data_IF_175440535983
#
_entry.id   IF_175440535983
#
_cell.length_a   1.000
_cell.length_b   1.000
_cell.length_c   1.000
_cell.angle_alpha   90.00
_cell.angle_beta   90.00
_cell.angle_gamma   90.00
#
_symmetry.space_group_name_H-M   'P 1'
#
loop_
_entity.id
_entity.type
_entity.pdbx_description
1 polymer ?
#
# COMPACT_ATOMS: atom_id res chain seq x y z
N UNK A 1 -13.63 8.76 -2.65
CA UNK A 1 -13.34 9.94 -1.74
C UNK A 1 -11.43 9.99 -2.82
N UNK A 2 -11.10 11.59 -2.29
CA UNK A 2 -9.84 12.37 -3.12
C UNK A 2 -8.83 13.44 -2.63
N UNK A 3 -8.06 12.58 -2.39
CA UNK A 3 -6.83 13.24 -1.82
C UNK A 3 -5.83 13.67 -2.42
N UNK A 4 -5.40 15.59 -2.89
CA UNK A 4 -4.99 15.86 -3.63
C UNK A 4 -3.12 16.38 -3.04
N UNK A 5 -3.47 16.84 -1.91
CA UNK A 5 -2.43 17.00 -0.98
C UNK A 5 -2.74 17.23 0.48
N UNK A 6 -1.81 17.70 0.95
CA UNK A 6 -1.81 17.43 2.88
C UNK A 6 -1.32 16.05 3.24
N UNK A 7 -0.99 15.76 4.91
CA UNK A 7 -0.99 14.87 5.27
C UNK A 7 -1.98 14.25 6.04
N UNK A 8 -2.46 12.74 6.11
CA UNK A 8 -3.52 12.37 6.11
C UNK A 8 -2.99 11.01 7.04
N UNK A 9 -3.02 10.80 8.28
CA UNK A 9 -3.04 9.87 9.43
C UNK A 9 -4.53 9.06 9.73
N UNK A 10 -4.68 7.84 9.49
CA UNK A 10 -5.61 7.42 10.10
C UNK A 10 -5.30 5.94 10.86
N UNK A 11 -6.25 5.83 11.36
CA UNK A 11 -6.18 4.36 12.89
C UNK A 11 -7.47 3.93 12.63
N UNK A 12 -7.28 2.33 12.73
CA UNK A 12 -8.45 2.17 12.49
C UNK A 12 -8.10 -0.04 12.90
N UNK A 13 -9.02 -0.29 13.45
CA UNK A 13 -9.09 -1.60 13.92
C UNK A 13 -10.23 -2.24 13.15
N UNK A 14 -10.66 -1.51 11.99
CA UNK A 14 -11.09 -1.83 10.88
C UNK A 14 -10.75 -1.22 9.33
N UNK A 15 -11.14 -1.27 8.39
CA UNK A 15 -10.62 -0.84 7.07
C UNK A 15 -10.42 0.95 7.41
N UNK A 16 -8.39 1.16 6.88
CA UNK A 16 -8.10 1.58 7.25
C UNK A 16 -9.06 3.29 6.42
N UNK A 17 -9.36 3.03 4.92
CA UNK A 17 -9.60 3.69 4.08
C UNK A 17 -11.02 2.94 3.73
N UNK A 18 -12.06 3.39 3.26
CA UNK A 18 -13.16 2.25 3.33
C UNK A 18 -13.55 3.63 1.85
N UNK A 19 -14.33 3.38 1.10
CA UNK A 19 -15.06 3.54 -0.31
C UNK A 19 -15.81 2.81 -0.50
N UNK A 20 -16.93 2.61 -0.09
CA UNK A 20 -18.23 1.62 -0.42
C UNK A 20 -19.66 2.70 -0.57
N UNK A 21 -20.35 1.83 -1.49
CA UNK A 21 -21.97 2.37 -1.51
C UNK A 21 -22.51 2.15 -0.53
N UNK A 22 -23.06 3.10 0.46
CA UNK A 22 -24.36 3.16 1.26
C UNK A 22 -25.60 2.02 0.66
N UNK A 23 -26.15 1.38 1.27
CA UNK A 23 -27.50 0.60 0.41
C UNK A 23 -28.44 1.51 0.83
N UNK A 24 -28.44 2.31 1.60
CA UNK A 24 -29.98 3.36 2.10
C UNK A 24 -29.76 4.30 1.13
N UNK A 25 -28.68 4.95 0.25
CA UNK A 25 -28.21 6.19 -0.63
C UNK A 25 -28.66 6.14 -1.72
N UNK A 26 -29.13 6.82 -2.24
CA UNK A 26 -29.63 7.59 -3.86
C UNK A 26 -29.33 7.26 -4.69
N UNK A 27 -27.52 6.61 -5.27
CA UNK A 27 -27.15 6.38 -6.42
C UNK A 27 -26.38 5.45 -6.69
N UNK A 28 -27.39 4.27 -6.83
CA UNK A 28 -27.01 2.79 -7.17
C UNK A 28 -26.06 3.07 -8.20
N UNK A 29 -25.86 3.95 -9.25
CA UNK A 29 -25.11 4.04 -10.38
C UNK A 29 -23.78 4.59 -9.94
N UNK A 30 -23.53 5.03 -8.46
CA UNK A 30 -22.07 5.69 -8.50
C UNK A 30 -21.41 4.59 -8.13
N UNK A 31 -19.79 4.77 -8.76
CA UNK A 31 -19.43 3.69 -8.33
C UNK A 31 -17.79 4.60 -7.34
N UNK A 32 -17.93 3.92 -6.39
CA UNK A 32 -16.58 3.77 -5.03
C UNK A 32 -15.20 4.24 -5.61
N UNK A 33 -14.78 5.45 -5.21
CA UNK A 33 -12.93 5.08 -6.01
C UNK A 33 -12.35 5.82 -4.32
N UNK A 34 -11.07 5.41 -4.61
CA UNK A 34 -9.91 6.01 -3.72
C UNK A 34 -9.07 6.57 -4.56
N UNK A 35 -8.73 8.15 -4.75
CA UNK A 35 -7.71 8.42 -5.61
C UNK A 35 -6.74 9.27 -5.18
N UNK A 36 -5.74 9.30 -4.37
CA UNK A 36 -4.35 9.80 -4.17
C UNK A 36 -3.79 10.51 -5.00
N UNK A 37 -3.55 11.41 -5.34
CA UNK A 37 -3.13 12.49 -6.11
C UNK A 37 -1.78 13.48 -5.43
N UNK A 38 -1.57 13.19 -4.36
CA UNK A 38 -0.62 13.95 -3.75
C UNK A 38 -0.58 13.90 -2.34
N UNK A 39 0.38 14.80 -1.84
CA UNK A 39 0.61 14.33 0.02
C UNK A 39 1.32 13.41 0.74
N UNK A 40 1.13 13.17 1.76
CA UNK A 40 1.28 12.27 2.56
C UNK A 40 0.43 11.40 3.38
N UNK A 41 0.30 10.17 2.73
CA UNK A 41 -1.07 9.54 3.70
C UNK A 41 -0.20 8.32 4.30
N UNK A 42 -0.97 7.81 5.61
CA UNK A 42 -0.55 7.03 6.21
C UNK A 42 -1.46 6.36 7.20
N UNK A 43 -1.61 5.04 6.69
CA UNK A 43 -2.60 4.37 6.89
C UNK A 43 -2.17 3.43 7.92
N UNK A 44 -2.90 3.27 9.55
CA UNK A 44 -2.88 1.87 10.12
C UNK A 44 -3.98 0.88 10.06
N UNK A 45 -3.94 -0.10 10.42
CA UNK A 45 -4.98 -0.81 9.89
C UNK A 45 -4.91 -2.35 10.73
N UNK A 46 -5.60 -3.10 10.93
CA UNK A 46 -6.21 -4.39 11.21
C UNK A 46 -6.90 -5.28 10.07
N UNK A 47 -7.58 -4.55 9.37
CA UNK A 47 -8.10 -5.27 8.70
C UNK A 47 -7.99 -4.48 7.13
N UNK A 48 -8.18 -4.24 6.11
CA UNK A 48 -8.06 -3.66 4.39
C UNK A 48 -7.81 -2.39 4.71
N UNK A 49 -6.38 -2.30 4.38
CA UNK A 49 -5.38 -0.71 4.58
C UNK A 49 -6.16 0.12 3.37
N UNK A 50 -6.39 0.37 2.11
CA UNK A 50 -7.25 1.10 1.43
C UNK A 50 -8.27 0.10 0.65
N UNK A 51 -9.17 0.25 1.43
CA UNK A 51 -10.36 -0.54 0.63
C UNK A 51 -11.56 -0.02 -0.39
N UNK A 52 -11.46 -0.31 -1.62
CA UNK A 52 -12.35 0.28 -2.43
C UNK A 52 -13.30 -0.70 -3.30
N UNK A 53 -14.71 -0.51 -3.34
CA UNK A 53 -15.80 -1.30 -3.65
C UNK A 53 -16.14 -1.43 -5.16
N UNK A 54 -14.78 -0.33 -5.75
CA UNK A 54 -14.26 0.11 -7.05
C UNK A 54 -12.82 0.47 -7.66
N UNK A 55 -12.53 1.86 -8.23
CA UNK A 55 -11.58 1.64 -8.43
C UNK A 55 -10.27 2.33 -7.23
N UNK A 56 -9.36 1.72 -7.47
CA UNK A 56 -8.00 2.64 -6.55
C UNK A 56 -7.06 3.05 -7.39
N UNK A 57 -6.74 4.52 -7.55
CA UNK A 57 -5.99 5.31 -8.29
C UNK A 57 -4.95 6.10 -7.30
N UNK A 58 -3.49 5.88 -7.65
CA UNK A 58 -2.60 6.36 -7.15
C UNK A 58 -1.49 7.20 -8.25
N UNK A 59 -1.56 8.92 -8.14
CA UNK A 59 -0.88 9.26 -8.90
C UNK A 59 0.47 10.02 -8.68
N UNK A 60 0.38 10.19 -7.31
CA UNK A 60 1.78 11.15 -6.99
C UNK A 60 1.70 10.80 -5.15
N UNK A 61 2.50 11.38 -4.74
CA UNK A 61 3.01 11.61 -3.20
C UNK A 61 3.53 10.21 -2.55
N UNK A 62 3.19 10.78 -1.43
CA UNK A 62 4.02 9.35 -0.60
C UNK A 62 2.80 8.51 0.14
N UNK A 63 2.79 7.18 0.17
CA UNK A 63 1.11 6.26 0.65
C UNK A 63 2.17 5.17 1.20
N UNK A 64 1.76 5.11 2.46
CA UNK A 64 2.08 3.94 3.89
C UNK A 64 1.22 2.95 4.21
N UNK A 65 0.82 2.17 3.67
CA UNK A 65 -0.16 1.39 4.82
C UNK A 65 0.54 0.41 5.75
N UNK A 66 0.35 0.38 6.98
CA UNK A 66 0.85 -0.48 7.83
C UNK A 66 -0.08 -1.20 8.37
N UNK A 67 -0.39 -2.31 8.11
CA UNK A 67 -0.84 -3.32 7.66
C UNK A 67 -1.30 -4.21 7.11
N UNK A 68 -2.58 -4.84 6.34
CA UNK A 68 -3.07 -5.24 8.14
C UNK A 68 -2.90 -6.63 9.25
N UNK A 69 -3.16 -6.54 9.91
CA UNK A 69 -2.67 -7.86 10.76
C UNK A 69 -3.59 -8.65 10.15
N UNK A 70 -4.13 -8.66 10.46
CA UNK A 70 -5.16 -10.37 9.61
C UNK A 70 -4.82 -11.13 8.75
N UNK A 71 -4.55 -12.17 8.28
CA UNK A 71 -4.48 -12.67 6.73
C UNK A 71 -5.76 -12.91 5.75
N UNK A 72 -7.00 -13.05 6.20
CA UNK A 72 -7.92 -12.26 5.55
C UNK A 72 -7.89 -11.08 5.14
N UNK A 73 -7.13 -10.12 4.85
CA UNK A 73 -6.81 -8.64 4.54
C UNK A 73 -5.85 -8.51 3.93
N UNK A 74 -5.64 -7.12 2.80
CA UNK A 74 -4.84 -6.77 2.60
C UNK A 74 -4.55 -4.99 2.75
N UNK A 75 -3.02 -4.93 2.29
CA UNK A 75 -3.10 -3.54 2.43
C UNK A 75 -3.26 -2.48 1.48
N UNK A 76 -3.97 -3.20 0.13
CA UNK A 76 -4.80 -2.46 -0.63
C UNK A 76 -6.33 -3.98 -1.44
N UNK A 77 -7.05 -3.33 -1.20
CA UNK A 77 -8.24 -3.99 -1.42
C UNK A 77 -9.41 -2.90 -2.98
N UNK A 78 -9.38 -3.88 -4.18
CA UNK A 78 -9.76 -2.87 -4.89
C UNK A 78 -10.97 -3.66 -6.05
N UNK A 79 -12.07 -3.40 -6.22
CA UNK A 79 -13.14 -4.76 -6.28
C UNK A 79 -13.05 -4.50 -8.34
N UNK A 80 -12.21 -2.92 -8.44
CA UNK A 80 -12.35 -2.47 -9.94
C UNK A 80 -11.13 -2.35 -10.15
N UNK A 81 -10.42 -1.45 -10.93
CA UNK A 81 -9.04 -1.25 -11.62
C UNK A 81 -8.07 -0.51 -9.89
N UNK A 82 -6.63 -1.47 -10.15
CA UNK A 82 -5.92 -0.75 -9.06
C UNK A 82 -4.91 -0.08 -10.04
N UNK A 83 -4.66 1.13 -10.17
CA UNK A 83 -3.68 1.27 -11.03
C UNK A 83 -2.52 2.80 -9.48
N UNK A 84 -1.09 2.39 -10.12
CA UNK A 84 -0.21 3.58 -9.19
C UNK A 84 0.71 3.96 -10.97
N UNK A 85 0.50 5.24 -10.77
CA UNK A 85 1.25 6.11 -12.19
C UNK A 85 1.91 6.98 -11.58
N UNK A 86 2.26 7.05 -10.36
CA UNK A 86 3.37 7.94 -9.83
C UNK A 86 3.47 8.17 -7.96
N UNK A 87 4.08 8.47 -7.53
CA UNK A 87 4.68 8.47 -6.07
C UNK A 87 5.34 7.61 -5.43
N UNK A 88 4.95 7.11 -3.84
CA UNK A 88 6.03 5.91 -3.61
C UNK A 88 5.23 5.47 -2.53
N UNK A 89 4.57 4.09 -2.88
CA UNK A 89 3.31 3.87 -2.37
C UNK A 89 3.95 2.26 -1.86
N UNK A 90 4.04 2.16 0.06
CA UNK A 90 4.47 1.03 0.63
C UNK A 90 3.21 0.37 1.35
N UNK A 91 2.88 -0.93 1.28
CA UNK A 91 2.31 -1.77 1.97
C UNK A 91 3.28 -2.84 3.00
N UNK A 92 2.73 -2.79 4.15
CA UNK A 92 3.84 -3.61 5.18
C UNK A 92 2.77 -4.10 6.25
N UNK A 93 2.60 -5.28 6.00
CA UNK A 93 1.17 -5.91 6.85
C UNK A 93 1.34 -7.74 6.66
N UNK A 94 0.52 -7.93 6.66
CA UNK A 94 0.14 -9.55 6.73
C UNK A 94 -0.03 -9.78 4.98
N UNK A 95 0.57 -11.15 4.81
CA UNK A 95 0.76 -11.70 3.21
C UNK A 95 -0.36 -12.63 3.07
N UNK A 96 -1.50 -12.27 4.01
CA UNK A 96 -2.58 -13.36 3.31
C UNK A 96 -3.43 -13.01 2.42
N UNK A 97 -3.71 -11.72 1.53
CA UNK A 97 -4.55 -11.17 0.41
C UNK A 97 -3.64 -10.27 -0.30
N UNK A 98 -2.47 -10.08 -0.55
CA UNK A 98 -2.20 -9.29 -1.73
C UNK A 98 -2.29 -9.36 -2.71
N UNK A 99 -3.08 -7.86 -2.97
CA UNK A 99 -3.43 -7.21 -4.39
C UNK A 99 -2.36 -6.51 -4.61
N UNK A 100 -1.92 -6.33 -5.52
CA UNK A 100 -1.07 -5.45 -6.69
C UNK A 100 -1.74 -4.66 -7.90
N UNK A 101 -1.10 -3.65 -8.76
CA UNK A 101 -1.94 -3.02 -9.27
C UNK A 101 -1.72 -3.69 -10.99
N UNK A 102 -3.12 -3.57 -11.72
CA UNK A 102 -3.28 -3.72 -12.70
C UNK A 102 -2.05 -3.15 -13.98
N UNK A 103 -1.70 -1.95 -14.03
CA UNK A 103 -1.21 -0.92 -14.83
C UNK A 103 -0.65 -0.02 -13.67
N UNK A 104 0.39 0.72 -14.38
CA UNK A 104 1.21 1.84 -14.00
C UNK A 104 2.90 2.17 -13.85
N UNK A 105 2.91 2.66 -12.94
CA UNK A 105 4.65 2.32 -12.24
C UNK A 105 4.99 0.85 -12.01
N UNK A 106 6.20 0.16 -12.34
CA UNK A 106 6.44 -1.24 -11.51
C UNK A 106 6.27 -1.22 -10.15
N UNK A 107 6.73 -2.12 -9.53
CA UNK A 107 6.57 -2.46 -8.23
C UNK A 107 7.20 -3.93 -7.85
N UNK A 108 7.49 -4.19 -6.27
CA UNK A 108 7.63 -5.32 -5.99
C UNK A 108 7.04 -5.88 -4.78
N UNK A 109 6.24 -7.33 -5.06
CA UNK A 109 5.41 -8.03 -4.04
C UNK A 109 6.96 -8.88 -3.44
N UNK A 110 6.62 -8.76 -1.95
CA UNK A 110 6.88 -10.09 -1.98
C UNK A 110 7.47 -10.44 -0.20
N UNK A 111 7.18 -11.87 0.12
CA UNK A 111 6.78 -12.19 1.17
C UNK A 111 8.07 -12.03 2.37
N UNK A 112 8.33 -11.13 3.35
CA UNK A 112 8.88 -10.76 4.35
C UNK A 112 8.58 -11.50 5.47
N UNK A 113 10.00 -11.70 7.13
CA UNK A 113 9.39 -11.82 7.72
C UNK A 113 10.51 -11.09 8.62
N UNK A 114 9.66 -10.24 9.17
CA UNK A 114 10.10 -8.88 9.50
C UNK A 114 9.50 -8.79 11.32
N UNK A 115 10.41 -7.87 12.00
CA UNK A 115 9.78 -7.63 13.69
C UNK A 115 9.45 -6.01 13.27
N UNK A 116 9.03 -5.51 14.49
CA UNK A 116 8.87 -4.66 14.54
C UNK A 116 9.89 -3.96 15.14
N UNK A 117 10.59 -2.92 14.62
CA UNK A 117 11.47 -1.82 14.37
C UNK A 117 12.59 -2.68 13.85
N UNK A 118 12.77 -3.37 12.95
CA UNK A 118 13.35 -4.16 11.99
C UNK A 118 13.36 -3.11 10.53
N UNK A 119 14.59 -2.99 9.82
CA UNK A 119 15.20 -1.76 8.98
C UNK A 119 14.64 -2.86 8.16
N UNK A 120 14.25 -2.53 6.73
CA UNK A 120 13.93 -2.87 5.67
C UNK A 120 14.46 -1.95 4.37
N UNK A 121 15.15 -2.49 4.00
CA UNK A 121 15.65 -2.07 2.49
C UNK A 121 15.27 -2.71 1.38
N UNK A 122 14.71 -2.24 0.02
CA UNK A 122 14.67 -2.76 -1.55
C UNK A 122 15.90 -1.99 -2.10
N UNK A 123 16.33 -2.97 -2.92
CA UNK A 123 17.77 -2.65 -3.40
C UNK A 123 17.78 -3.01 -4.89
N UNK A 124 18.11 -2.34 -5.76
CA UNK A 124 18.65 -2.83 -7.25
C UNK A 124 19.31 -4.39 -7.13
N UNK A 125 19.48 -4.10 -8.48
CA UNK A 125 20.65 -5.68 -8.86
C UNK A 125 21.76 -4.88 -8.63
N UNK A 126 22.40 -4.03 -8.27
CA UNK A 126 23.71 -3.13 -8.33
C UNK A 126 23.80 -2.96 -6.68
N UNK A 127 22.69 -3.33 -5.76
CA UNK A 127 22.93 -2.52 -3.85
C UNK A 127 22.20 -1.36 -4.41
N UNK A 128 21.91 -0.47 -5.26
CA UNK A 128 21.74 0.56 -4.88
C UNK A 128 20.02 0.59 -4.29
N UNK A 129 19.96 1.59 -3.00
CA UNK A 129 18.67 1.88 -2.48
C UNK A 129 17.61 2.34 -3.08
N UNK A 130 16.19 1.26 -3.09
CA UNK A 130 15.29 1.76 -4.40
C UNK A 130 14.41 2.66 -2.81
N UNK A 131 13.92 1.75 -1.59
CA UNK A 131 13.28 2.55 -0.50
C UNK A 131 14.07 1.54 0.54
N UNK A 132 13.51 2.70 1.88
CA UNK A 132 14.29 1.98 3.32
C UNK A 132 13.19 2.85 3.80
N UNK A 133 12.54 1.55 4.83
CA UNK A 133 11.38 1.59 6.13
C UNK A 133 12.00 1.43 7.31
N UNK A 134 11.81 1.65 8.32
CA UNK A 134 11.34 0.94 9.75
C UNK A 134 10.07 -0.02 9.26
N UNK A 135 10.20 -1.17 9.86
CA UNK A 135 8.64 -1.81 10.44
C UNK A 135 8.00 -1.51 11.55
N UNK A 136 6.82 -1.00 11.58
CA UNK A 136 6.43 -0.43 13.02
C UNK A 136 5.62 -1.47 13.59
N UNK A 137 5.54 -2.60 13.25
CA UNK A 137 4.77 -3.63 13.06
C UNK A 137 5.58 -4.77 12.91
N UNK A 138 5.32 -6.18 13.22
CA UNK A 138 5.81 -7.28 12.77
C UNK A 138 4.86 -7.76 11.21
N UNK A 139 5.35 -7.65 10.12
CA UNK A 139 4.64 -7.93 9.10
C UNK A 139 5.55 -9.40 8.12
N UNK A 140 4.44 -10.01 7.55
CA UNK A 140 4.53 -11.17 6.47
C UNK A 140 5.07 -10.71 4.86
N UNK A 141 4.46 -9.57 4.54
CA UNK A 141 4.20 -8.90 3.69
C UNK A 141 4.98 -7.83 3.25
N UNK A 142 5.39 -7.38 2.17
CA UNK A 142 6.28 -6.06 1.40
C UNK A 142 5.60 -5.77 0.36
N UNK A 143 5.03 -4.97 0.01
CA UNK A 143 4.67 -4.03 -1.28
C UNK A 143 5.66 -2.72 -1.54
N UNK A 144 6.30 -2.92 -2.68
CA UNK A 144 6.65 -1.59 -3.02
C UNK A 144 6.16 -1.12 -4.34
N UNK A 145 5.91 0.70 -4.44
CA UNK A 145 5.79 0.83 -5.84
C UNK A 145 6.32 2.51 -5.48
N UNK A 146 7.63 2.57 -6.57
CA UNK A 146 8.30 3.86 -6.78
C UNK A 146 8.53 4.15 -8.41
N UNK A 147 9.06 5.48 -8.97
CA UNK A 147 9.55 5.56 -10.11
C UNK A 147 10.94 5.34 -10.39
N UNK A 148 11.58 4.61 -9.31
CA UNK A 148 12.59 3.96 -9.47
C UNK A 148 12.80 2.40 -9.60
N UNK A 149 11.40 2.02 -9.71
CA UNK A 149 11.42 0.40 -9.87
C UNK A 149 11.18 0.24 -11.64
N UNK A 150 11.81 -0.52 -12.05
CA UNK A 150 10.96 -0.66 -13.65
C UNK A 150 11.03 -2.14 -13.76
N UNK A 151 10.09 -2.88 -14.46
CA UNK A 151 9.38 -3.87 -14.78
C UNK A 151 10.48 -4.50 -15.61
N UNK A 152 10.39 -5.71 -14.94
CA UNK A 152 11.33 -6.99 -15.78
C UNK A 152 12.72 -6.91 -15.04
N UNK A 153 13.04 -6.27 -13.76
CA UNK A 153 14.32 -6.12 -13.21
C UNK A 153 14.21 -6.47 -11.99
N UNK A 154 15.61 -6.95 -11.55
CA UNK A 154 15.48 -7.70 -10.45
C UNK A 154 15.46 -6.75 -9.10
N UNK A 155 15.10 -7.09 -8.14
CA UNK A 155 15.00 -6.86 -6.71
C UNK A 155 15.15 -6.82 -5.77
N UNK A 156 16.18 -6.58 -4.72
CA UNK A 156 16.13 -7.56 -3.02
C UNK A 156 15.60 -6.76 -2.10
N UNK A 157 14.70 -8.06 -1.60
CA UNK A 157 14.33 -7.18 0.22
C UNK A 157 15.38 -7.53 1.18
N UNK A 158 15.77 -6.74 1.44
CA UNK A 158 16.83 -7.23 2.77
C UNK A 158 16.20 -6.26 4.12
N UNK A 159 15.92 -7.17 4.97
CA UNK A 159 15.66 -7.10 6.35
C UNK A 159 16.86 -7.26 7.40
N UNK A 160 17.27 -5.79 8.42
CA UNK A 160 18.22 -5.82 9.42
C UNK A 160 17.86 -5.67 10.56
N UNK A 161 17.95 -6.45 11.65
CA UNK A 161 17.85 -6.06 12.83
C UNK A 161 17.87 -4.69 13.10
N UNK A 162 16.92 -4.25 14.05
CA UNK A 162 16.93 -2.91 14.61
C UNK A 162 18.41 -3.35 15.82
N UNK A 163 19.14 -2.58 15.46
CA UNK A 163 20.09 -2.22 17.04
C UNK A 163 20.06 -1.31 17.35
#
# INVERSE_FOLDING_TARGET
>A
MTINNGTVTTRSADDGVNASLDDGLADQNATPSITINGGIVKVYTDADGLDSNGDLTITGGTTTVVGPTSVDNGSFDADGTFTITGGTVVGIGSGGMPQTPTAGQGWVQQNVTVKAQDRVKVTDSNDAEVVSLMAEQAATSLFVSTPKITEGQTYKVVGFLGS
#
